data_IF_723746268550
#
_entry.id   IF_723746268550
#
_cell.length_a   1.000
_cell.length_b   1.000
_cell.length_c   1.000
_cell.angle_alpha   90.00
_cell.angle_beta   90.00
_cell.angle_gamma   90.00
#
_symmetry.space_group_name_H-M   'P 1'
#
loop_
_entity.id
_entity.type
_entity.pdbx_description
1 polymer ?
#
# COMPACT_ATOMS: atom_id res chain seq x y z
N UNK A 1 2.83 -17.68 7.82
CA UNK A 1 3.09 -16.38 7.65
C UNK A 1 3.07 -16.61 5.88
N UNK A 2 2.87 -15.42 5.48
CA UNK A 2 2.93 -15.03 4.17
C UNK A 2 4.63 -13.97 4.10
N UNK A 3 4.67 -13.90 3.07
CA UNK A 3 6.06 -12.85 2.36
C UNK A 3 5.47 -11.60 2.81
N UNK A 4 6.01 -11.17 3.73
CA UNK A 4 6.12 -9.83 4.81
C UNK A 4 5.74 -8.72 3.58
N UNK A 5 6.39 -8.79 2.70
CA UNK A 5 6.17 -7.37 1.75
C UNK A 5 4.91 -7.13 1.23
N UNK A 6 4.02 -8.42 1.24
CA UNK A 6 2.52 -8.42 0.53
C UNK A 6 1.78 -8.83 2.16
N UNK A 7 2.10 -9.12 2.90
CA UNK A 7 1.24 -8.75 4.17
C UNK A 7 0.55 -7.43 4.31
N UNK A 8 -1.26 -8.03 4.93
CA UNK A 8 -1.65 -6.54 5.18
C UNK A 8 -1.10 -5.60 6.52
N UNK A 9 -1.53 -4.72 6.15
CA UNK A 9 -1.64 -3.77 7.69
C UNK A 9 -2.46 -4.43 9.37
N UNK A 10 -3.79 -5.63 8.73
CA UNK A 10 -4.10 -6.07 10.09
C UNK A 10 -2.88 -7.01 10.32
N UNK A 11 -2.37 -7.88 9.67
CA UNK A 11 -1.06 -8.90 9.75
C UNK A 11 -0.45 -8.32 10.36
N UNK A 12 -0.33 -6.79 10.51
CA UNK A 12 1.42 -6.21 11.27
C UNK A 12 1.15 -6.24 12.63
N UNK A 13 -0.39 -5.67 12.81
CA UNK A 13 -1.31 -5.51 14.10
C UNK A 13 -1.74 -6.39 15.14
N UNK A 14 -1.33 -8.06 14.33
CA UNK A 14 -1.76 -9.69 15.00
C UNK A 14 -3.38 -9.61 15.27
N UNK A 15 -4.12 -8.67 14.14
CA UNK A 15 -5.46 -8.86 14.03
C UNK A 15 -5.82 -9.89 13.37
N UNK A 16 -7.31 -9.86 13.68
CA UNK A 16 -7.45 -10.78 12.49
C UNK A 16 -8.33 -10.53 11.16
N UNK A 17 -7.22 -11.79 10.47
CA UNK A 17 -7.81 -11.26 8.88
C UNK A 17 -8.48 -11.89 8.45
N UNK A 18 -9.15 -10.94 7.31
CA UNK A 18 -10.42 -11.14 6.28
C UNK A 18 -9.96 -10.72 5.12
N UNK A 19 -11.31 -10.98 4.28
CA UNK A 19 -10.80 -10.78 2.82
C UNK A 19 -10.50 -9.72 2.27
N UNK A 20 -10.60 -8.44 3.03
CA UNK A 20 -10.57 -6.82 2.70
C UNK A 20 -8.36 -7.10 2.54
N UNK A 21 -7.81 -7.86 3.72
CA UNK A 21 -6.14 -8.38 3.63
C UNK A 21 -6.06 -8.94 2.57
N UNK A 22 -7.06 -9.79 1.86
CA UNK A 22 -6.17 -10.58 0.92
C UNK A 22 -6.33 -9.44 -0.46
N UNK A 23 -7.12 -8.66 -0.75
CA UNK A 23 -7.26 -6.92 -1.78
C UNK A 23 -6.01 -6.08 -1.48
N UNK A 24 -5.25 -6.07 -0.10
CA UNK A 24 -4.70 -5.13 0.12
C UNK A 24 -3.37 -6.15 -0.23
N UNK A 25 -2.89 -7.45 0.44
CA UNK A 25 -1.94 -8.02 -0.42
C UNK A 25 -1.71 -7.89 -1.59
N UNK A 26 -3.12 -8.44 -2.70
CA UNK A 26 -3.09 -8.10 -3.49
C UNK A 26 -2.48 -6.84 -4.62
N UNK A 27 -3.19 -5.61 -3.77
CA UNK A 27 -2.49 -4.32 -4.34
C UNK A 27 -1.35 -3.88 -4.03
N UNK A 28 -0.73 -4.82 -3.10
CA UNK A 28 1.57 -4.64 -2.95
C UNK A 28 2.04 -5.50 -4.22
N UNK A 29 1.22 -6.74 -4.52
CA UNK A 29 1.68 -7.42 -5.55
C UNK A 29 1.53 -6.60 -6.61
N UNK A 30 0.58 -6.32 -6.98
CA UNK A 30 0.38 -5.58 -8.48
C UNK A 30 1.28 -4.29 -8.78
N UNK A 31 1.28 -2.98 -7.32
CA UNK A 31 2.65 -2.26 -7.36
C UNK A 31 3.92 -2.51 -7.64
N UNK A 32 4.32 -3.78 -7.05
CA UNK A 32 5.53 -4.69 -6.95
C UNK A 32 5.82 -4.91 -8.51
N UNK A 33 5.25 -5.80 -9.29
CA UNK A 33 4.80 -5.99 -10.60
C UNK A 33 5.20 -4.99 -11.50
N UNK A 34 4.70 -3.46 -11.76
CA UNK A 34 4.69 -2.78 -12.18
C UNK A 34 6.13 -1.78 -12.18
N UNK A 35 5.96 -1.46 -11.24
CA UNK A 35 8.01 -0.68 -10.65
C UNK A 35 7.84 -1.23 -8.94
N UNK A 36 8.75 -1.97 -8.68
CA UNK A 36 9.27 -2.18 -7.09
C UNK A 36 9.45 -0.74 -6.67
N UNK A 37 9.50 0.28 -7.04
CA UNK A 37 10.05 1.46 -6.39
C UNK A 37 8.63 1.90 -5.48
N UNK A 38 7.61 1.37 -5.73
CA UNK A 38 6.11 1.95 -5.59
C UNK A 38 5.97 0.65 -4.07
N UNK A 39 7.15 0.16 -3.53
CA UNK A 39 6.97 -0.42 -2.58
C UNK A 39 8.09 -0.14 -1.64
N UNK A 40 7.91 0.55 -1.09
CA UNK A 40 9.23 1.35 -0.05
C UNK A 40 9.63 0.52 0.99
N UNK A 41 8.93 -0.44 1.26
CA UNK A 41 9.02 -1.29 2.53
C UNK A 41 9.17 -2.71 2.12
N UNK A 42 9.55 -2.90 0.78
CA UNK A 42 10.21 -4.07 0.19
C UNK A 42 11.38 -4.72 1.11
N UNK A 43 12.40 -3.84 1.21
CA UNK A 43 13.76 -4.69 2.11
C UNK A 43 13.79 -4.24 3.44
N UNK A 44 12.98 -3.36 4.39
CA UNK A 44 12.42 -3.60 5.26
C UNK A 44 12.39 -4.78 6.33
N UNK A 45 13.16 -4.74 7.46
CA UNK A 45 12.92 -6.10 8.35
C UNK A 45 12.26 -5.48 9.13
N UNK A 46 12.49 -4.59 9.90
CA UNK A 46 11.60 -3.91 11.41
C UNK A 46 9.83 -3.81 10.67
N UNK A 47 9.44 -4.29 11.84
CA UNK A 47 7.51 -4.13 12.06
C UNK A 47 6.74 -2.88 11.51
N UNK A 48 7.28 -2.32 12.82
CA UNK A 48 6.35 -0.80 12.83
C UNK A 48 6.41 -0.25 11.47
N UNK A 49 8.07 0.02 11.18
CA UNK A 49 8.25 0.88 10.06
C UNK A 49 7.84 0.09 8.79
N UNK A 50 7.50 -1.21 8.45
CA UNK A 50 6.62 -1.71 7.65
C UNK A 50 5.06 -1.17 7.74
N UNK A 51 4.79 -1.34 8.51
CA UNK A 51 3.34 -1.00 8.84
C UNK A 51 3.18 0.27 8.74
N UNK A 52 3.79 1.39 9.12
CA UNK A 52 3.86 2.89 8.83
C UNK A 52 3.93 3.13 7.82
N UNK A 53 4.65 2.45 6.42
CA UNK A 53 5.05 2.96 5.15
C UNK A 53 3.57 2.44 4.59
N UNK A 54 2.99 1.30 5.03
CA UNK A 54 1.96 0.66 4.42
C UNK A 54 0.84 1.79 5.03
N UNK A 55 0.74 2.05 6.16
CA UNK A 55 -0.27 3.07 6.68
C UNK A 55 -0.65 4.61 5.67
N UNK A 56 0.51 4.90 6.16
CA UNK A 56 0.78 5.85 4.74
C UNK A 56 0.45 6.02 3.35
N UNK A 57 0.71 5.14 2.82
CA UNK A 57 0.49 4.87 1.32
C UNK A 57 -1.21 4.55 1.35
N UNK A 58 -1.39 4.32 2.24
CA UNK A 58 -2.90 3.99 1.94
C UNK A 58 -3.86 4.87 3.02
N UNK A 59 -3.51 5.60 3.78
CA UNK A 59 -4.40 7.05 4.35
C UNK A 59 -3.87 8.25 2.83
N UNK A 60 -2.77 7.99 2.17
CA UNK A 60 -2.49 8.94 0.99
C UNK A 60 -3.72 8.73 -0.29
N UNK A 61 -4.37 7.79 -0.12
CA UNK A 61 -5.49 7.75 -0.97
C UNK A 61 -7.02 8.19 -0.09
N UNK A 62 -6.94 8.07 0.64
CA UNK A 62 -7.78 9.15 1.19
C UNK A 62 -7.81 10.29 1.26
N UNK A 63 -6.94 11.71 1.78
CA UNK A 63 -6.27 12.52 1.27
C UNK A 63 -6.42 12.67 -0.50
N UNK A 64 -6.40 11.82 -1.08
CA UNK A 64 -7.26 12.36 -2.56
C UNK A 64 -8.64 12.48 -2.61
N UNK A 65 -9.29 12.02 -2.07
CA UNK A 65 -10.53 12.26 -1.82
C UNK A 65 -11.40 13.39 -0.86
N UNK A 66 -10.54 13.87 -0.28
CA UNK A 66 -11.10 14.64 0.66
C UNK A 66 -10.50 15.98 0.48
N UNK A 67 -9.76 16.39 -0.34
CA UNK A 67 -9.21 17.92 -0.73
C UNK A 67 -8.96 18.26 -2.01
N UNK A 68 -9.35 18.73 -2.85
CA UNK A 68 -9.20 19.14 -4.39
C UNK A 68 -7.92 19.79 -4.67
N UNK A 69 -6.77 19.57 -3.49
CA UNK A 69 -5.33 19.93 -3.91
C UNK A 69 -4.33 18.74 -4.05
N UNK A 70 -4.11 18.47 -5.27
CA UNK A 70 -3.13 17.46 -5.58
C UNK A 70 -1.87 18.12 -5.75
N UNK A 71 -1.35 17.47 -4.79
CA UNK A 71 0.22 17.39 -4.93
C UNK A 71 0.82 17.17 -6.20
N UNK A 72 1.71 17.48 -6.77
CA UNK A 72 2.51 16.79 -7.66
C UNK A 72 3.04 15.63 -8.04
N UNK A 73 3.73 15.09 -6.34
CA UNK A 73 4.45 14.24 -6.17
C UNK A 73 3.67 12.62 -5.96
N UNK A 74 1.88 13.19 -5.93
CA UNK A 74 1.22 12.16 -5.42
C UNK A 74 -0.04 11.86 -6.45
N UNK A 75 0.34 12.83 -7.85
CA UNK A 75 -0.46 12.27 -9.09
C UNK A 75 0.09 10.98 -9.72
N UNK A 76 1.70 10.94 -9.83
CA UNK A 76 1.93 9.64 -10.95
C UNK A 76 1.66 8.40 -10.02
N UNK A 77 1.70 8.78 -8.44
CA UNK A 77 0.97 7.28 -7.33
C UNK A 77 -0.51 6.99 -8.01
N UNK A 78 -0.84 8.09 -7.56
CA UNK A 78 -2.29 8.22 -8.00
C UNK A 78 -3.09 7.84 -9.71
N UNK A 79 -2.27 7.98 -10.47
CA UNK A 79 -2.22 7.43 -12.12
C UNK A 79 -2.41 6.39 -12.18
N UNK A 80 -1.15 5.56 -11.55
CA UNK A 80 -0.78 4.40 -11.57
C UNK A 80 -1.77 3.17 -10.79
N UNK A 81 -2.23 3.61 -9.65
CA UNK A 81 -3.46 2.97 -8.99
C UNK A 81 -4.86 3.01 -10.21
N UNK A 82 -5.16 4.18 -10.66
CA UNK A 82 -6.51 4.35 -11.17
C UNK A 82 -6.31 3.22 -12.53
N UNK A 83 -4.72 3.58 -12.95
CA UNK A 83 -4.87 2.39 -14.60
C UNK A 83 -4.51 1.06 -13.86
N UNK A 84 -4.45 0.62 -13.16
CA UNK A 84 -4.46 -0.38 -12.56
C UNK A 84 -5.50 -1.02 -12.12
N UNK A 85 -6.88 -0.50 -11.91
CA UNK A 85 -8.28 -1.14 -11.91
C UNK A 85 -9.22 -0.29 -12.87
N UNK A 86 -8.62 -0.40 -14.11
CA UNK A 86 -9.54 0.26 -15.21
C UNK A 86 -9.29 -0.78 -16.13
#
# INVERSE_FOLDING_TARGET
MGTRRYASRACHQMKEQGREDDVESWCYMVLDIFDEKCIPWRELKENDETFRMKDDLMHSRDDLFTDGDLKPETEDKIFMIFFLIS
#
